data_IF_647100891514
#
_entry.id   IF_647100891514
#
_cell.length_a   1.000
_cell.length_b   1.000
_cell.length_c   1.000
_cell.angle_alpha   90.00
_cell.angle_beta   90.00
_cell.angle_gamma   90.00
#
_symmetry.space_group_name_H-M   'P 1'
#
loop_
_entity.id
_entity.type
_entity.pdbx_description
1 polymer ?
#
# COMPACT_ATOMS: atom_id res chain seq x y z
N UNK A 1 -16.58 58.20 -39.57
CA UNK A 1 -17.28 57.53 -37.96
C UNK A 1 -16.50 55.99 -38.26
N UNK A 2 -15.51 56.41 -38.08
CA UNK A 2 -14.11 55.41 -37.27
C UNK A 2 -14.09 54.65 -35.60
N UNK A 3 -14.50 53.59 -35.82
CA UNK A 3 -14.41 53.20 -34.53
C UNK A 3 -13.14 52.45 -34.16
N UNK A 4 -12.65 52.19 -33.08
CA UNK A 4 -11.40 51.34 -32.79
C UNK A 4 -11.51 50.17 -32.13
N UNK A 5 -10.89 49.52 -33.00
CA UNK A 5 -10.57 47.99 -32.00
C UNK A 5 -9.57 48.29 -31.67
N UNK A 6 -9.79 47.80 -30.11
CA UNK A 6 -8.56 48.04 -28.99
C UNK A 6 -7.77 46.73 -29.50
N UNK A 7 -6.51 46.55 -29.14
CA UNK A 7 -5.88 45.33 -29.12
C UNK A 7 -5.75 44.67 -27.07
N UNK A 8 -5.94 43.30 -27.48
CA UNK A 8 -5.73 42.99 -26.40
C UNK A 8 -4.42 42.76 -25.84
N UNK A 9 -4.20 43.36 -24.98
CA UNK A 9 -3.11 42.60 -24.00
C UNK A 9 -2.64 41.44 -23.65
N UNK A 10 -1.09 41.32 -24.15
CA UNK A 10 -0.50 40.37 -24.26
C UNK A 10 0.02 40.31 -22.90
N UNK A 11 -0.24 39.44 -21.86
CA UNK A 11 0.08 38.70 -20.31
C UNK A 11 0.29 37.75 -20.23
N UNK A 12 1.41 36.87 -20.98
CA UNK A 12 1.90 35.86 -20.71
C UNK A 12 2.00 35.33 -19.11
N UNK A 13 1.25 34.24 -18.92
CA UNK A 13 1.74 34.00 -17.33
C UNK A 13 2.40 32.72 -17.66
N UNK A 14 3.59 33.13 -17.39
CA UNK A 14 4.42 31.88 -16.84
C UNK A 14 3.71 31.56 -15.45
N UNK A 15 3.87 29.96 -15.68
CA UNK A 15 3.43 28.77 -14.49
C UNK A 15 4.90 28.78 -14.29
N UNK A 16 4.91 29.49 -13.06
CA UNK A 16 6.38 28.67 -11.98
C UNK A 16 6.02 27.58 -11.38
N UNK A 17 7.10 26.65 -11.79
CA UNK A 17 7.43 25.34 -11.08
C UNK A 17 7.34 25.80 -9.68
N UNK A 18 6.80 25.46 -8.16
CA UNK A 18 7.71 25.57 -7.65
C UNK A 18 8.16 24.84 -6.85
N UNK A 19 8.99 24.32 -6.83
CA UNK A 19 9.87 23.22 -6.24
C UNK A 19 10.39 23.75 -4.45
N UNK A 20 9.13 23.55 -3.71
CA UNK A 20 8.87 24.16 -2.09
C UNK A 20 10.48 23.09 -1.42
N UNK A 21 10.90 23.70 -1.37
CA UNK A 21 12.21 23.70 -0.07
C UNK A 21 11.68 23.94 1.31
N UNK A 22 12.01 22.59 1.71
CA UNK A 22 12.24 22.71 3.13
C UNK A 22 11.10 23.27 4.27
N UNK A 23 10.15 22.63 4.83
CA UNK A 23 9.75 22.70 6.21
C UNK A 23 9.96 21.49 7.45
N UNK A 24 10.79 21.47 7.60
CA UNK A 24 10.49 20.35 9.07
C UNK A 24 9.99 20.41 10.14
N UNK A 25 8.52 19.39 9.87
CA UNK A 25 7.39 19.30 11.18
C UNK A 25 7.90 17.91 11.57
N UNK A 26 8.67 16.84 12.20
CA UNK A 26 8.32 15.97 12.58
C UNK A 26 7.37 15.57 13.01
N UNK A 27 6.12 15.02 12.51
CA UNK A 27 4.79 14.47 12.55
C UNK A 27 5.17 12.69 12.94
N UNK A 28 5.83 12.59 14.17
CA UNK A 28 5.39 11.30 14.51
C UNK A 28 4.16 10.85 14.53
N UNK A 29 3.87 9.53 14.17
CA UNK A 29 2.57 9.09 14.42
C UNK A 29 2.61 8.57 16.17
N UNK A 30 1.22 9.10 16.79
CA UNK A 30 1.17 9.09 18.19
C UNK A 30 0.37 7.11 18.17
N UNK A 31 1.89 6.33 18.43
CA UNK A 31 2.03 5.20 18.78
C UNK A 31 1.48 4.95 20.36
N UNK A 32 0.10 4.51 20.68
CA UNK A 32 -0.32 4.08 21.71
C UNK A 32 0.77 3.11 22.23
N UNK A 33 1.46 3.48 23.28
CA UNK A 33 2.66 3.15 24.17
C UNK A 33 2.28 1.73 24.94
N UNK A 34 2.75 0.78 24.14
CA UNK A 34 3.40 -0.44 25.01
C UNK A 34 4.31 0.12 25.96
N UNK A 35 4.26 0.32 27.28
CA UNK A 35 4.97 0.67 28.14
C UNK A 35 6.09 -0.23 28.20
N UNK A 36 7.41 0.13 27.41
CA UNK A 36 9.13 -0.92 27.65
C UNK A 36 9.17 -0.56 29.20
N UNK A 37 10.00 -1.51 29.42
CA UNK A 37 10.77 -1.26 30.59
C UNK A 37 12.49 -0.84 30.02
N UNK A 38 12.43 -0.07 29.45
CA UNK A 38 13.85 0.57 29.73
C UNK A 38 15.21 0.29 31.01
N UNK A 39 16.23 -0.46 30.09
CA UNK A 39 17.28 -0.20 31.47
C UNK A 39 18.48 -0.15 30.65
N UNK A 40 19.11 1.22 31.51
CA UNK A 40 20.61 1.73 31.34
C UNK A 40 21.87 1.69 31.96
N UNK A 41 22.64 0.71 31.15
CA UNK A 41 23.83 0.54 32.14
C UNK A 41 24.90 1.90 32.05
N UNK A 42 24.98 2.42 32.87
CA UNK A 42 26.11 3.53 32.70
C UNK A 42 27.17 3.26 32.35
N UNK A 43 27.99 4.25 31.82
CA UNK A 43 29.55 3.88 31.03
C UNK A 43 30.05 2.43 30.74
N UNK A 44 28.75 2.19 29.84
CA UNK A 44 28.87 0.66 29.40
C UNK A 44 29.59 0.12 27.61
N UNK A 45 29.42 1.60 27.56
CA UNK A 45 29.59 1.28 25.97
C UNK A 45 31.47 0.85 25.55
N UNK A 46 32.13 0.60 26.60
CA UNK A 46 33.36 0.21 26.59
C UNK A 46 33.00 -1.25 27.25
N UNK A 47 31.87 -1.63 27.66
CA UNK A 47 31.74 -3.30 27.50
C UNK A 47 30.94 -4.22 26.75
N UNK A 48 31.40 -5.45 25.93
CA UNK A 48 30.99 -5.90 24.97
C UNK A 48 29.23 -6.37 25.47
N UNK A 49 28.55 -6.09 24.29
CA UNK A 49 27.02 -6.56 24.72
C UNK A 49 27.16 -8.01 25.56
N UNK A 50 27.74 -9.01 25.21
CA UNK A 50 28.32 -10.18 25.90
C UNK A 50 28.59 -10.41 27.31
N UNK A 51 29.34 -9.16 27.30
CA UNK A 51 29.96 -9.28 28.85
C UNK A 51 29.00 -8.39 29.54
N UNK A 52 28.07 -7.52 29.50
CA UNK A 52 26.86 -7.51 30.15
C UNK A 52 25.95 -8.36 30.70
N UNK A 53 25.55 -8.77 29.50
CA UNK A 53 24.56 -10.47 29.49
C UNK A 53 25.33 -11.22 30.14
N UNK A 54 25.94 -11.80 30.62
CA UNK A 54 27.14 -12.58 30.94
C UNK A 54 27.15 -12.25 32.49
N UNK A 55 27.64 -10.92 32.62
CA UNK A 55 27.50 -10.73 34.39
C UNK A 55 26.11 -10.54 35.18
N UNK A 56 24.68 -9.90 34.17
CA UNK A 56 23.84 -10.55 34.93
C UNK A 56 23.44 -11.64 35.01
N UNK A 57 23.43 -12.64 34.28
CA UNK A 57 23.00 -13.69 34.03
C UNK A 57 24.20 -14.24 35.45
N UNK A 58 25.21 -14.33 35.60
CA UNK A 58 26.22 -14.40 36.64
C UNK A 58 25.71 -14.29 38.09
N UNK A 59 25.26 -13.14 37.99
CA UNK A 59 24.45 -12.53 39.15
C UNK A 59 23.12 -12.93 39.56
N UNK A 60 21.92 -13.08 38.58
CA UNK A 60 20.83 -13.83 38.38
C UNK A 60 20.14 -15.46 38.58
N UNK A 61 21.59 -16.00 38.04
CA UNK A 61 21.47 -17.55 37.96
C UNK A 61 20.02 -17.62 37.15
N UNK A 62 19.94 -16.59 36.33
CA UNK A 62 19.06 -17.16 35.37
C UNK A 62 19.13 -16.19 34.08
N UNK A 63 19.07 -17.03 32.96
CA UNK A 63 18.92 -16.39 31.24
C UNK A 63 18.05 -14.86 31.47
N UNK A 64 18.96 -14.10 30.67
CA UNK A 64 18.52 -12.17 30.45
C UNK A 64 18.57 -12.68 28.97
N UNK A 65 17.12 -11.95 28.46
CA UNK A 65 16.51 -11.97 27.21
C UNK A 65 16.48 -10.55 26.83
N UNK A 66 17.60 -9.48 26.60
CA UNK A 66 17.39 -8.34 26.12
C UNK A 66 16.96 -8.17 24.96
N UNK A 67 16.52 -6.82 24.45
CA UNK A 67 15.97 -6.09 23.21
C UNK A 67 16.27 -4.87 22.82
N UNK A 68 16.72 -4.98 21.42
CA UNK A 68 16.77 -3.53 20.99
C UNK A 68 18.57 -2.58 22.11
N UNK A 69 19.28 -3.96 22.07
CA UNK A 69 20.54 -3.48 22.72
C UNK A 69 21.37 -2.23 22.05
N UNK A 70 21.21 -1.06 22.46
CA UNK A 70 21.97 0.14 21.54
C UNK A 70 23.21 1.10 22.86
N UNK A 71 24.16 1.09 22.32
CA UNK A 71 24.70 1.87 22.44
C UNK A 71 24.44 3.71 22.55
N UNK A 72 24.53 4.69 23.31
CA UNK A 72 24.21 5.61 22.91
C UNK A 72 26.07 6.63 23.13
N UNK A 73 25.79 7.80 22.29
CA UNK A 73 26.86 8.81 22.25
C UNK A 73 27.47 9.17 23.72
N UNK A 74 26.48 9.40 25.02
CA UNK A 74 27.18 9.61 26.13
C UNK A 74 27.58 8.26 27.16
N UNK A 75 28.17 7.18 26.45
CA UNK A 75 28.91 6.18 26.43
C UNK A 75 28.23 5.17 27.13
N UNK A 76 26.42 5.26 27.56
CA UNK A 76 25.59 4.25 28.34
C UNK A 76 25.09 3.33 27.48
N UNK A 77 24.71 1.84 27.55
CA UNK A 77 24.12 1.07 27.09
C UNK A 77 22.40 0.78 27.51
N UNK A 78 21.77 1.33 26.26
CA UNK A 78 20.27 1.05 26.59
C UNK A 78 19.96 -0.60 26.32
N UNK A 79 18.92 -1.15 26.92
CA UNK A 79 18.43 -2.49 26.40
C UNK A 79 16.68 -2.31 26.85
N UNK A 80 15.99 -2.99 26.38
CA UNK A 80 14.67 -3.34 27.08
C UNK A 80 14.46 -5.01 27.43
N UNK A 81 13.42 -5.16 28.35
CA UNK A 81 12.81 -6.07 28.61
C UNK A 81 11.75 -6.74 28.99
N UNK A 82 11.06 -7.82 28.58
CA UNK A 82 9.61 -7.95 28.47
C UNK A 82 8.66 -7.69 29.87
N UNK A 83 9.49 -8.56 30.65
CA UNK A 83 8.76 -9.01 31.84
C UNK A 83 8.89 -8.13 32.97
N UNK A 84 7.93 -7.33 33.95
CA UNK A 84 8.25 -6.66 34.91
C UNK A 84 8.89 -7.16 35.99
N UNK A 85 9.10 -8.92 36.31
CA UNK A 85 9.44 -9.24 37.12
C UNK A 85 11.38 -9.88 36.48
N UNK A 86 11.28 -10.15 35.41
CA UNK A 86 12.55 -9.79 34.97
C UNK A 86 13.75 -8.76 34.75
N UNK A 87 12.59 -7.24 34.36
CA UNK A 87 13.21 -6.12 34.70
C UNK A 87 13.84 -5.53 36.19
N UNK A 88 12.98 -6.31 37.40
CA UNK A 88 12.83 -5.86 38.55
C UNK A 88 14.00 -6.21 39.13
N UNK A 89 14.57 -8.08 38.52
CA UNK A 89 15.57 -8.42 38.91
C UNK A 89 17.02 -7.89 38.36
N UNK A 90 16.72 -7.99 36.84
CA UNK A 90 17.84 -7.02 36.49
C UNK A 90 18.34 -5.54 37.05
N UNK A 91 17.17 -5.00 38.16
CA UNK A 91 17.35 -3.83 38.50
C UNK A 91 17.88 -4.10 40.00
N UNK A 92 17.49 -5.38 40.59
CA UNK A 92 18.10 -5.56 41.82
C UNK A 92 19.74 -5.94 41.73
N UNK A 93 20.10 -6.35 40.14
CA UNK A 93 21.56 -6.62 39.69
C UNK A 93 22.38 -5.39 40.02
N UNK A 94 21.76 -4.00 40.07
CA UNK A 94 22.59 -2.53 40.15
C UNK A 94 23.44 -2.60 41.04
N UNK A 95 24.88 -1.87 41.18
CA UNK A 95 26.22 -2.22 41.86
C UNK A 95 26.70 -3.42 42.55
N UNK A 96 25.87 -4.61 42.18
CA UNK A 96 25.91 -5.80 42.37
C UNK A 96 26.59 -7.11 41.48
N UNK A 97 26.22 -7.03 40.14
CA UNK A 97 26.58 -7.91 38.88
C UNK A 97 28.21 -7.07 38.82
N UNK A 98 29.02 -7.92 38.22
CA UNK A 98 30.12 -7.48 38.16
C UNK A 98 30.72 -8.40 36.77
N UNK A 99 31.36 -7.49 36.23
CA UNK A 99 31.80 -7.78 34.91
C UNK A 99 33.29 -8.94 34.63
N UNK A 100 33.50 -8.95 33.43
CA UNK A 100 35.14 -10.43 33.73
C UNK A 100 36.14 -9.13 34.22
N UNK A 101 36.09 -7.75 33.78
CA UNK A 101 37.12 -7.33 34.81
C UNK A 101 37.25 -6.70 35.44
N UNK A 102 36.07 -7.44 36.52
CA UNK A 102 35.74 -6.85 37.94
C UNK A 102 34.80 -5.17 38.42
N UNK A 103 34.52 -4.68 36.98
CA UNK A 103 33.33 -3.28 37.17
C UNK A 103 32.41 -3.86 37.10
N UNK A 104 31.47 -3.01 38.67
CA UNK A 104 30.37 -3.35 38.98
C UNK A 104 29.25 -2.74 37.98
N UNK A 105 28.38 -3.20 37.82
CA UNK A 105 26.99 -2.91 36.68
C UNK A 105 26.40 -1.37 36.91
N UNK A 106 26.14 -0.21 36.70
CA UNK A 106 25.01 0.45 37.47
C UNK A 106 24.48 0.81 36.19
N UNK A 107 23.19 -0.29 37.04
CA UNK A 107 21.81 -0.14 36.06
C UNK A 107 20.70 1.00 36.92
N UNK A 108 20.24 1.69 35.93
CA UNK A 108 18.84 2.87 36.02
C UNK A 108 17.89 2.00 35.24
N UNK A 109 16.56 2.80 35.30
CA UNK A 109 15.15 2.27 34.52
C UNK A 109 14.51 3.23 34.10
N UNK A 110 13.77 3.03 33.21
CA UNK A 110 13.27 4.12 32.77
C UNK A 110 11.65 3.46 31.70
N UNK A 111 10.80 4.30 32.38
CA UNK A 111 9.42 3.87 31.46
C UNK A 111 9.90 4.62 29.47
N UNK A 112 9.74 3.87 28.49
CA UNK A 112 10.45 4.01 27.50
C UNK A 112 9.56 3.28 26.51
N UNK A 113 9.38 3.52 25.23
CA UNK A 113 8.69 2.42 24.02
C UNK A 113 10.17 2.13 23.70
N UNK A 114 10.12 1.10 22.93
CA UNK A 114 11.52 0.52 22.44
C UNK A 114 11.27 1.07 20.60
N UNK A 115 12.72 1.86 20.78
CA UNK A 115 12.84 2.46 19.16
C UNK A 115 12.50 1.23 17.97
N UNK A 116 12.31 1.62 16.81
CA UNK A 116 12.39 0.62 15.90
C UNK A 116 13.72 0.57 15.60
N UNK A 117 14.52 -0.04 15.84
CA UNK A 117 15.91 -0.51 15.72
C UNK A 117 16.33 -1.68 14.65
N UNK A 118 16.62 -2.01 13.27
CA UNK A 118 16.47 -3.07 12.37
C UNK A 118 17.38 -4.01 12.82
N UNK A 119 17.46 -5.39 12.40
CA UNK A 119 17.79 -6.04 13.26
C UNK A 119 19.41 -6.38 12.41
N UNK A 120 20.55 -6.65 13.03
CA UNK A 120 21.71 -6.37 12.33
C UNK A 120 22.09 -8.46 11.10
N UNK A 121 22.52 -8.00 10.63
CA UNK A 121 22.96 -9.21 8.94
C UNK A 121 23.06 -10.58 10.10
N UNK A 122 23.74 -10.86 11.39
CA UNK A 122 23.72 -11.68 12.32
C UNK A 122 22.19 -12.41 12.73
N UNK A 123 21.70 -11.68 13.06
CA UNK A 123 20.37 -11.72 13.75
C UNK A 123 18.98 -12.23 12.18
N UNK A 124 19.11 -11.58 10.94
CA UNK A 124 18.48 -12.11 9.94
C UNK A 124 18.89 -12.72 9.30
N UNK A 125 20.30 -13.78 9.31
CA UNK A 125 20.79 -15.13 8.87
C UNK A 125 20.21 -16.07 9.88
N UNK A 126 19.69 -15.87 11.16
CA UNK A 126 18.94 -17.04 12.21
C UNK A 126 17.34 -16.75 11.66
N UNK A 127 16.98 -15.83 11.28
CA UNK A 127 15.17 -15.37 11.00
C UNK A 127 15.32 -16.17 9.51
N UNK A 128 16.41 -16.12 8.67
CA UNK A 128 16.37 -16.66 7.65
C UNK A 128 16.26 -18.39 7.98
N UNK A 129 16.91 -18.86 8.40
CA UNK A 129 16.80 -20.06 8.54
C UNK A 129 15.88 -20.65 9.65
N UNK A 130 15.61 -19.58 10.36
CA UNK A 130 13.90 -20.74 11.20
C UNK A 130 12.84 -20.53 9.84
N UNK A 131 13.18 -19.25 9.17
CA UNK A 131 11.65 -19.63 8.44
C UNK A 131 11.64 -20.49 7.35
N UNK A 132 12.94 -20.64 6.63
CA UNK A 132 12.76 -21.99 5.59
C UNK A 132 12.47 -23.09 6.73
N UNK A 133 13.07 -23.80 8.30
CA UNK A 133 12.42 -24.49 8.70
C UNK A 133 10.95 -24.73 9.05
N UNK A 134 10.37 -23.65 9.17
CA UNK A 134 8.81 -23.17 9.45
C UNK A 134 7.78 -23.32 8.50
N UNK A 135 8.28 -23.15 7.09
CA UNK A 135 8.18 -23.45 5.52
C UNK A 135 7.59 -25.13 5.22
N UNK A 136 6.27 -25.79 4.45
CA UNK A 136 6.24 -26.73 4.16
C UNK A 136 5.60 -26.10 2.95
N UNK A 137 6.84 -27.22 2.17
CA UNK A 137 6.36 -26.76 0.48
C UNK A 137 5.43 -27.65 -0.08
N UNK A 138 4.73 -28.64 0.35
CA UNK A 138 3.90 -29.61 -0.25
C UNK A 138 2.38 -28.98 0.30
N UNK A 139 2.29 -28.13 1.17
CA UNK A 139 1.35 -27.43 2.01
C UNK A 139 1.04 -25.75 1.50
N UNK A 140 2.14 -25.32 1.06
CA UNK A 140 2.61 -24.12 1.04
C UNK A 140 2.42 -23.28 1.93
N UNK A 141 2.27 -23.69 3.48
CA UNK A 141 2.22 -23.42 4.56
C UNK A 141 3.54 -23.05 5.09
N UNK A 142 3.29 -21.05 5.46
CA UNK A 142 4.33 -20.87 6.49
C UNK A 142 3.89 -20.86 7.81
N UNK A 143 3.97 -21.50 9.01
CA UNK A 143 3.63 -21.89 10.15
C UNK A 143 5.00 -20.76 11.19
N UNK A 144 4.12 -19.43 11.44
CA UNK A 144 4.54 -18.35 12.76
C UNK A 144 3.73 -18.83 14.04
N UNK A 145 3.09 -19.98 14.32
CA UNK A 145 2.16 -19.58 15.17
C UNK A 145 3.71 -20.06 16.47
N UNK A 146 2.67 -18.89 17.34
CA UNK A 146 3.72 -18.55 18.79
C UNK A 146 5.07 -18.83 18.36
N UNK A 147 5.70 -18.15 17.55
CA UNK A 147 7.14 -17.50 17.09
C UNK A 147 8.20 -17.93 17.88
N UNK A 148 7.88 -16.55 19.25
CA UNK A 148 8.62 -16.94 20.33
C UNK A 148 9.16 -18.16 21.01
N UNK A 149 8.48 -18.87 20.67
CA UNK A 149 8.52 -20.83 21.43
C UNK A 149 9.13 -21.33 20.22
N UNK A 150 9.58 -20.95 19.82
CA UNK A 150 10.85 -21.44 18.79
C UNK A 150 11.89 -22.02 19.37
N UNK A 151 12.42 -23.05 19.53
CA UNK A 151 13.86 -23.58 20.04
C UNK A 151 15.14 -22.54 19.63
N UNK A 152 14.94 -22.59 18.65
CA UNK A 152 16.40 -21.83 18.04
C UNK A 152 16.39 -19.93 18.10
N UNK A 153 14.98 -19.33 18.17
CA UNK A 153 14.76 -18.19 18.26
C UNK A 153 14.94 -18.26 20.15
N UNK A 154 14.31 -18.83 21.17
CA UNK A 154 14.35 -19.06 22.20
C UNK A 154 15.71 -19.37 23.13
N UNK A 155 16.26 -19.84 22.14
CA UNK A 155 18.17 -19.73 22.62
C UNK A 155 18.79 -19.18 22.24
N UNK A 156 18.49 -18.02 21.08
CA UNK A 156 19.39 -17.41 20.92
C UNK A 156 19.31 -16.03 21.91
N UNK A 157 19.99 -15.48 21.70
CA UNK A 157 20.73 -14.25 22.98
C UNK A 157 19.60 -12.72 23.00
N UNK A 158 19.39 -13.15 21.83
CA UNK A 158 18.09 -11.83 21.33
C UNK A 158 17.20 -12.23 21.38
N UNK A 159 16.02 -11.45 22.00
CA UNK A 159 15.10 -11.88 21.73
C UNK A 159 14.20 -11.40 21.01
N UNK A 160 13.77 -12.29 19.75
CA UNK A 160 13.25 -11.86 18.35
C UNK A 160 12.11 -12.59 17.70
N UNK A 161 10.55 -11.70 18.72
CA UNK A 161 9.64 -12.00 18.46
C UNK A 161 8.99 -11.54 17.64
N UNK A 162 7.82 -11.68 16.70
CA UNK A 162 6.88 -11.33 15.22
C UNK A 162 6.70 -10.07 16.06
N UNK A 163 5.68 -9.97 16.96
CA UNK A 163 5.17 -8.33 17.40
C UNK A 163 5.87 -7.27 17.37
N UNK A 164 7.22 -7.60 17.26
CA UNK A 164 8.23 -6.13 17.36
C UNK A 164 8.38 -6.00 15.60
N UNK A 165 8.24 -4.70 15.54
CA UNK A 165 8.04 -3.95 14.53
C UNK A 165 9.61 -4.42 13.54
N UNK A 166 10.51 -4.14 14.02
CA UNK A 166 11.95 -4.62 13.33
C UNK A 166 11.76 -6.56 12.70
N UNK A 167 11.66 -7.11 13.55
CA UNK A 167 11.53 -7.96 13.18
C UNK A 167 10.44 -8.88 12.18
N UNK A 168 8.98 -8.23 12.14
CA UNK A 168 8.41 -8.51 11.04
C UNK A 168 8.71 -7.61 9.68
N UNK A 169 9.57 -6.71 10.04
CA UNK A 169 10.10 -5.43 8.60
C UNK A 169 10.65 -6.72 8.03
N UNK A 170 12.01 -7.47 9.30
CA UNK A 170 13.05 -8.21 8.46
C UNK A 170 12.71 -9.35 7.99
N UNK A 171 11.09 -10.24 8.68
CA UNK A 171 11.08 -11.13 8.37
C UNK A 171 10.14 -10.64 6.42
N UNK A 172 9.29 -9.75 6.23
CA UNK A 172 8.78 -9.51 5.35
C UNK A 172 10.08 -9.29 3.83
N UNK A 173 10.85 -8.30 4.46
CA UNK A 173 12.12 -8.22 3.57
C UNK A 173 13.07 -9.71 3.18
N UNK A 174 12.50 -10.65 4.16
CA UNK A 174 13.24 -12.58 3.80
C UNK A 174 12.61 -12.64 2.69
N UNK A 175 11.04 -12.67 2.84
CA UNK A 175 9.94 -13.23 1.61
C UNK A 175 9.36 -12.40 0.86
N UNK A 176 10.49 -11.33 0.39
CA UNK A 176 10.66 -10.90 -0.29
C UNK A 176 10.67 -11.84 -2.24
N UNK A 177 11.31 -12.59 -1.71
CA UNK A 177 11.67 -13.90 -3.00
C UNK A 177 11.13 -15.31 -3.34
N UNK A 178 10.41 -15.16 -2.35
CA UNK A 178 9.70 -16.63 -2.03
C UNK A 178 8.31 -16.47 -1.39
N UNK A 179 7.86 -15.26 -1.27
CA UNK A 179 6.32 -14.67 -1.16
C UNK A 179 5.34 -15.37 -1.64
N UNK A 180 5.74 -15.70 -2.99
CA UNK A 180 5.01 -15.73 -3.89
C UNK A 180 4.41 -17.28 -3.94
N UNK A 181 4.84 -18.21 -3.24
CA UNK A 181 4.75 -19.60 -2.94
C UNK A 181 4.21 -19.47 -1.86
N UNK A 182 3.51 -18.78 -1.02
CA UNK A 182 2.51 -18.78 -0.13
C UNK A 182 1.71 -18.94 0.05
N UNK A 183 0.67 -20.06 0.36
CA UNK A 183 -0.59 -20.11 0.05
C UNK A 183 -0.98 -19.98 1.34
N UNK A 184 -0.61 -20.33 2.58
CA UNK A 184 -1.22 -20.06 4.02
C UNK A 184 0.04 -19.66 4.70
N UNK A 185 -0.66 -18.73 6.37
CA UNK A 185 0.21 -18.53 6.87
C UNK A 185 -0.68 -18.66 8.45
N UNK A 186 -0.02 -19.25 9.31
CA UNK A 186 -0.51 -19.00 10.58
C UNK A 186 0.41 -18.36 11.53
N UNK A 187 -0.08 -17.12 12.14
CA UNK A 187 0.15 -16.32 12.95
C UNK A 187 -0.06 -16.28 14.07
N UNK A 188 -0.89 -17.60 14.66
CA UNK A 188 -1.66 -17.56 16.07
C UNK A 188 -0.03 -17.30 17.66
N UNK A 189 -1.34 -16.90 18.54
CA UNK A 189 -0.34 -16.97 19.89
C UNK A 189 1.02 -16.02 19.58
N UNK A 190 1.32 -14.96 18.81
CA UNK A 190 1.76 -13.81 18.78
C UNK A 190 1.78 -13.08 19.41
N UNK A 191 0.49 -12.47 20.16
CA UNK A 191 0.50 -11.22 20.75
C UNK A 191 -0.05 -10.08 19.59
N UNK A 192 -0.04 -10.23 18.75
CA UNK A 192 -0.10 -9.06 17.86
C UNK A 192 -1.14 -8.56 18.17
N UNK A 193 -1.42 -6.93 18.31
CA UNK A 193 -2.36 -5.67 18.36
C UNK A 193 -2.17 -4.73 17.42
N UNK A 194 -1.16 -4.56 17.04
CA UNK A 194 -1.54 -3.84 15.84
C UNK A 194 -0.91 -4.41 14.57
N UNK A 195 -1.75 -4.07 13.07
CA UNK A 195 -1.38 -4.80 12.15
C UNK A 195 -0.79 -4.08 11.54
N UNK A 196 -0.16 -3.03 11.49
CA UNK A 196 0.16 -1.62 10.43
C UNK A 196 1.54 -2.61 9.68
N UNK A 197 2.42 -3.47 10.37
CA UNK A 197 3.66 -3.59 10.14
C UNK A 197 3.13 -5.11 9.20
N UNK A 198 2.53 -6.28 9.53
CA UNK A 198 1.66 -6.88 9.17
C UNK A 198 0.96 -7.10 7.47
N UNK A 199 0.55 -5.41 7.63
CA UNK A 199 -0.02 -5.18 6.67
C UNK A 199 1.15 -4.90 5.23
N UNK A 200 2.63 -5.21 5.80
CA UNK A 200 3.28 -4.98 4.34
C UNK A 200 3.57 -6.04 4.15
N UNK A 201 3.17 -7.00 4.87
CA UNK A 201 3.33 -8.50 4.71
C UNK A 201 2.72 -8.86 3.61
N UNK A 202 1.35 -8.17 3.30
CA UNK A 202 0.34 -8.54 1.94
C UNK A 202 0.99 -8.18 0.79
N UNK A 203 2.01 -7.18 0.61
CA UNK A 203 2.61 -7.08 -0.62
C UNK A 203 3.49 -7.91 -1.44
N UNK A 204 3.88 -8.59 -0.19
CA UNK A 204 5.39 -9.82 -0.34
C UNK A 204 4.69 -10.83 -0.79
N UNK A 205 3.48 -11.06 -0.17
CA UNK A 205 2.58 -12.26 0.15
C UNK A 205 1.21 -12.45 -1.22
N UNK A 206 1.40 -11.97 -1.79
CA UNK A 206 -0.35 -11.98 -2.30
C UNK A 206 -0.93 -12.68 -2.93
N UNK A 207 -0.52 -14.35 -3.03
CA UNK A 207 -1.29 -15.54 -2.82
C UNK A 207 -1.69 -15.82 -1.50
N UNK A 208 -1.64 -15.71 -0.89
CA UNK A 208 -2.00 -16.07 0.82
C UNK A 208 -3.76 -16.18 0.66
N UNK A 209 -4.47 -17.36 0.75
CA UNK A 209 -6.24 -17.84 0.80
C UNK A 209 -6.33 -17.91 1.93
N UNK A 210 -5.48 -18.20 3.06
CA UNK A 210 -5.42 -19.01 4.62
C UNK A 210 -4.64 -18.02 5.34
N UNK A 211 -5.45 -18.21 5.90
CA UNK A 211 -4.58 -16.79 7.14
C UNK A 211 -4.98 -17.43 9.20
N UNK A 212 -4.14 -17.65 9.98
CA UNK A 212 -4.74 -18.09 10.98
C UNK A 212 -4.11 -16.78 11.73
N UNK A 213 -4.82 -16.03 12.69
CA UNK A 213 -4.53 -15.03 13.91
C UNK A 213 -5.54 -15.44 15.37
N UNK A 214 -5.48 -16.60 15.38
CA UNK A 214 -6.16 -16.96 16.80
C UNK A 214 -5.09 -16.17 18.05
N UNK A 215 -5.67 -16.22 19.24
CA UNK A 215 -4.84 -15.91 20.10
C UNK A 215 -3.71 -14.50 20.36
N UNK A 216 -4.27 -13.76 19.88
CA UNK A 216 -3.64 -12.28 19.47
C UNK A 216 -4.06 -11.40 20.44
N UNK A 217 -3.88 -10.48 20.17
CA UNK A 217 -4.46 -8.87 21.27
C UNK A 217 -4.92 -7.72 20.14
N UNK A 218 -5.33 -8.59 19.18
CA UNK A 218 -6.52 -7.49 18.07
C UNK A 218 -7.15 -6.89 18.66
N UNK A 219 -7.91 -5.58 19.11
CA UNK A 219 -9.17 -5.25 19.92
C UNK A 219 -9.43 -4.41 19.27
N UNK A 220 -9.52 -3.82 17.72
CA UNK A 220 -10.32 -3.35 16.90
C UNK A 220 -10.46 -4.28 15.31
N UNK A 221 -11.40 -3.48 14.83
CA UNK A 221 -11.71 -4.12 13.97
C UNK A 221 -11.02 -3.36 12.27
N UNK A 222 -10.81 -1.81 12.60
CA UNK A 222 -9.78 -1.43 11.90
C UNK A 222 -8.44 -2.07 11.45
N UNK A 223 -7.82 -3.00 12.10
CA UNK A 223 -6.33 -3.29 11.94
C UNK A 223 -6.81 -4.26 10.67
N UNK A 224 -7.82 -5.30 11.57
CA UNK A 224 -7.87 -6.53 10.30
C UNK A 224 -8.32 -5.67 9.07
N UNK A 225 -8.89 -4.62 8.41
CA UNK A 225 -9.05 -4.16 7.59
C UNK A 225 -7.73 -4.03 6.66
N UNK A 226 -6.93 -3.41 7.60
CA UNK A 226 -5.27 -3.16 6.69
C UNK A 226 -5.13 -4.35 6.10
N UNK A 227 -5.35 -5.92 6.53
CA UNK A 227 -4.97 -6.54 6.19
C UNK A 227 -5.75 -7.15 4.59
N UNK A 228 -7.26 -6.65 4.07
CA UNK A 228 -8.02 -6.38 3.19
C UNK A 228 -7.31 -6.87 1.87
N UNK A 229 -5.96 -6.20 1.44
CA UNK A 229 -5.28 -6.84 0.58
C UNK A 229 -4.89 -8.00 0.13
N UNK A 230 -5.03 -9.26 1.40
CA UNK A 230 -5.40 -10.22 0.86
C UNK A 230 -6.54 -10.88 0.59
N UNK A 231 -6.79 -11.95 -0.63
CA UNK A 231 -7.82 -12.79 -1.08
C UNK A 231 -8.08 -13.95 -0.36
N UNK A 232 -8.67 -13.35 1.37
CA UNK A 232 -8.76 -14.41 1.97
C UNK A 232 -9.97 -15.72 1.56
N UNK A 233 -10.02 -16.55 1.26
CA UNK A 233 -10.56 -17.94 1.35
C UNK A 233 -10.79 -18.26 3.29
N UNK A 234 -9.63 -18.95 3.89
CA UNK A 234 -9.84 -19.61 4.94
C UNK A 234 -9.54 -18.14 6.38
N UNK A 235 -10.25 -17.93 6.89
CA UNK A 235 -10.18 -16.84 8.15
C UNK A 235 -10.21 -17.18 10.00
N UNK A 236 -8.74 -17.64 10.68
CA UNK A 236 -9.08 -17.97 12.06
C UNK A 236 -8.93 -16.83 12.68
N UNK A 237 -9.90 -16.09 13.59
CA UNK A 237 -9.99 -14.73 14.30
C UNK A 237 -10.44 -14.74 15.40
N UNK A 238 -11.09 -15.79 15.82
CA UNK A 238 -11.81 -15.42 16.87
C UNK A 238 -11.35 -15.25 17.92
N UNK A 239 -10.12 -15.51 18.67
CA UNK A 239 -9.65 -15.86 19.92
C UNK A 239 -8.60 -14.16 19.75
N UNK A 240 -9.59 -13.21 19.57
CA UNK A 240 -8.99 -12.06 19.56
C UNK A 240 -9.98 -10.95 20.36
N UNK A 241 -9.29 -10.07 21.55
CA UNK A 241 -10.33 -9.24 22.06
C UNK A 241 -11.59 -8.72 21.37
N UNK A 242 -11.60 -8.29 19.90
CA UNK A 242 -12.45 -7.42 19.39
C UNK A 242 -13.29 -8.54 19.03
N UNK A 243 -13.83 -9.69 19.26
CA UNK A 243 -14.98 -10.32 18.84
C UNK A 243 -15.90 -10.48 20.51
N UNK A 244 -14.62 -9.54 21.48
CA UNK A 244 -16.21 -9.37 22.33
C UNK A 244 -17.16 -7.87 22.22
N UNK A 245 -17.20 -7.39 21.11
CA UNK A 245 -17.86 -6.58 20.83
C UNK A 245 -18.80 -6.94 20.17
N UNK A 246 -19.21 -7.67 19.59
CA UNK A 246 -19.94 -8.90 18.66
C UNK A 246 -21.38 -9.37 19.77
N UNK A 247 -22.25 -8.75 19.72
CA UNK A 247 -23.33 -9.90 20.07
C UNK A 247 -23.89 -10.73 19.54
N UNK A 248 -24.06 -11.24 18.46
CA UNK A 248 -24.30 -12.04 17.90
C UNK A 248 -23.39 -12.75 16.59
N UNK A 249 -23.36 -14.11 16.24
CA UNK A 249 -22.62 -14.90 15.41
C UNK A 249 -22.67 -13.89 14.22
N UNK A 250 -24.18 -14.22 13.62
CA UNK A 250 -24.72 -13.25 12.29
C UNK A 250 -23.83 -11.96 11.50
N UNK A 251 -24.10 -11.40 13.24
CA UNK A 251 -23.35 -9.92 13.37
C UNK A 251 -22.28 -10.03 12.53
N UNK A 252 -20.95 -10.59 13.78
CA UNK A 252 -19.69 -11.06 13.63
C UNK A 252 -19.64 -11.27 11.90
N UNK A 253 -20.33 -12.33 11.44
CA UNK A 253 -19.94 -13.08 9.53
C UNK A 253 -20.29 -12.14 9.12
N UNK A 254 -21.10 -11.61 9.00
CA UNK A 254 -21.54 -10.31 8.10
C UNK A 254 -20.64 -9.02 7.93
N UNK A 255 -20.25 -8.88 9.35
CA UNK A 255 -18.47 -7.65 9.23
C UNK A 255 -17.68 -8.13 8.79
N UNK A 256 -17.42 -9.74 9.10
CA UNK A 256 -15.80 -10.72 8.60
C UNK A 256 -15.67 -10.54 6.96
N UNK A 257 -16.91 -10.97 6.49
CA UNK A 257 -17.67 -10.74 4.87
C UNK A 257 -17.66 -9.82 4.36
N UNK A 258 -18.14 -8.27 5.17
CA UNK A 258 -17.50 -7.00 4.60
C UNK A 258 -16.30 -6.30 4.06
N UNK A 259 -15.32 -6.91 4.82
CA UNK A 259 -13.58 -7.05 5.23
C UNK A 259 -12.98 -8.18 3.89
N UNK A 260 -13.55 -9.01 3.93
CA UNK A 260 -13.23 -10.22 3.45
C UNK A 260 -14.22 -10.88 2.81
N UNK A 261 -14.52 -10.29 1.64
CA UNK A 261 -15.45 -10.80 0.69
C UNK A 261 -15.89 -12.09 -0.11
N UNK A 262 -14.35 -12.90 -0.15
CA UNK A 262 -13.98 -13.84 -0.85
C UNK A 262 -14.01 -15.26 0.36
N UNK A 263 -14.41 -14.79 1.70
CA UNK A 263 -14.82 -15.69 3.22
C UNK A 263 -15.13 -17.06 2.51
N UNK A 264 -14.68 -18.19 2.32
CA UNK A 264 -15.73 -19.64 2.77
C UNK A 264 -15.52 -20.64 4.24
N UNK A 265 -14.34 -19.80 4.64
CA UNK A 265 -14.14 -20.54 5.97
C UNK A 265 -14.01 -19.51 6.90
N UNK A 266 -14.74 -19.82 7.80
CA UNK A 266 -14.19 -18.76 9.24
C UNK A 266 -14.46 -19.34 10.33
N UNK A 267 -13.20 -19.22 10.77
CA UNK A 267 -12.77 -19.71 12.32
C UNK A 267 -13.64 -21.78 12.17
N UNK A 268 -12.81 -21.94 10.97
CA UNK A 268 -13.83 -23.29 11.22
C UNK A 268 -15.11 -23.63 10.77
N UNK A 269 -15.79 -22.68 10.56
CA UNK A 269 -17.33 -22.72 10.48
C UNK A 269 -17.59 -22.54 9.00
N UNK A 270 -18.39 -23.22 8.07
CA UNK A 270 -18.37 -22.73 6.82
C UNK A 270 -19.69 -21.55 6.45
N UNK A 271 -18.95 -20.73 6.24
CA UNK A 271 -19.71 -19.55 5.94
C UNK A 271 -20.47 -19.48 4.58
N UNK A 272 -21.77 -19.12 5.16
CA UNK A 272 -23.46 -19.01 4.05
C UNK A 272 -23.07 -18.09 3.61
N UNK A 273 -22.82 -17.46 2.31
CA UNK A 273 -23.22 -16.22 1.76
C UNK A 273 -24.45 -16.39 1.35
N UNK A 274 -25.50 -15.42 2.36
CA UNK A 274 -26.57 -14.79 1.65
C UNK A 274 -26.67 -14.98 0.11
N UNK A 275 -26.96 -14.98 -0.20
CA UNK A 275 -27.00 -14.89 -1.95
C UNK A 275 -27.55 -14.05 -2.22
N UNK A 276 -26.33 -12.88 -2.65
CA UNK A 276 -26.75 -11.34 -2.88
C UNK A 276 -27.64 -11.97 -4.00
N UNK A 277 -29.14 -11.25 -4.45
CA UNK A 277 -29.74 -11.12 -5.17
C UNK A 277 -28.76 -10.71 -6.38
N UNK A 278 -28.66 -11.32 -7.00
CA UNK A 278 -27.26 -11.10 -8.37
C UNK A 278 -28.77 -10.33 -9.60
N UNK A 279 -28.60 -9.57 -9.13
CA UNK A 279 -29.47 -8.29 -10.32
C UNK A 279 -28.77 -8.79 -11.34
N UNK A 280 -28.57 -9.91 -12.36
CA UNK A 280 -27.46 -9.70 -13.56
C UNK A 280 -26.60 -9.15 -13.46
N UNK A 281 -25.66 -8.55 -13.11
CA UNK A 281 -24.69 -8.12 -12.76
C UNK A 281 -23.53 -8.65 -12.47
N UNK A 282 -23.01 -9.75 -13.47
CA UNK A 282 -22.25 -10.42 -13.38
C UNK A 282 -20.48 -9.61 -13.28
N UNK A 283 -20.21 -8.79 -12.16
CA UNK A 283 -19.48 -8.16 -11.63
C UNK A 283 -18.29 -9.12 -11.72
N UNK A 284 -18.10 -10.40 -11.32
CA UNK A 284 -17.15 -10.67 -10.90
C UNK A 284 -16.21 -11.47 -11.67
N UNK A 285 -15.94 -10.84 -13.29
CA UNK A 285 -15.29 -11.69 -14.11
C UNK A 285 -14.72 -10.22 -14.86
N UNK A 286 -14.92 -8.63 -14.64
CA UNK A 286 -14.77 -7.61 -15.90
C UNK A 286 -13.74 -7.14 -15.34
N UNK A 287 -12.34 -7.78 -15.16
CA UNK A 287 -11.14 -6.64 -15.49
C UNK A 287 -11.54 -5.78 -16.55
N UNK A 288 -11.00 -4.43 -16.43
CA UNK A 288 -11.58 -3.20 -17.53
C UNK A 288 -10.57 -3.80 -18.38
N UNK A 289 -9.83 -4.61 -18.83
CA UNK A 289 -9.29 -5.35 -19.71
C UNK A 289 -10.40 -6.02 -20.53
N UNK A 290 -11.55 -6.79 -20.17
CA UNK A 290 -12.54 -7.59 -20.72
C UNK A 290 -13.75 -7.14 -21.15
N UNK A 291 -13.92 -5.86 -21.48
CA UNK A 291 -14.78 -4.92 -22.23
C UNK A 291 -14.63 -5.41 -23.53
N UNK A 292 -15.49 -6.41 -24.24
CA UNK A 292 -15.60 -6.76 -25.74
C UNK A 292 -16.04 -5.49 -26.21
N UNK A 293 -15.45 -4.12 -26.52
CA UNK A 293 -15.49 -3.22 -27.16
C UNK A 293 -16.09 -4.16 -28.93
N UNK A 294 -17.51 -3.50 -29.47
CA UNK A 294 -17.34 -4.13 -31.14
C UNK A 294 -16.35 -3.96 -31.17
N UNK A 295 -15.98 -4.36 -32.59
CA UNK A 295 -14.60 -4.66 -33.32
C UNK A 295 -14.77 -3.19 -34.02
N UNK A 296 -13.67 -2.39 -34.41
CA UNK A 296 -14.09 -0.85 -35.14
C UNK A 296 -14.09 -1.52 -36.52
N UNK A 297 -14.79 -0.87 -37.57
CA UNK A 297 -15.26 -0.91 -38.62
C UNK A 297 -15.12 0.28 -39.04
N UNK A 298 -14.24 -0.06 -40.58
CA UNK A 298 -13.46 1.50 -41.34
C UNK A 298 -14.57 2.05 -41.91
N UNK A 299 -15.96 1.67 -42.49
CA UNK A 299 -16.51 2.31 -43.17
C UNK A 299 -18.10 1.60 -42.67
N UNK A 300 -19.01 1.81 -42.44
CA UNK A 300 -20.43 1.21 -42.66
C UNK A 300 -21.28 2.39 -43.62
N UNK A 301 -21.70 1.37 -44.55
CA UNK A 301 -23.07 1.53 -45.73
C UNK A 301 -24.24 0.44 -45.55
N UNK A 302 -24.79 0.95 -45.40
CA UNK A 302 -26.50 0.09 -45.04
C UNK A 302 -26.78 -0.55 -46.74
N UNK A 303 -26.20 -0.47 -47.69
CA UNK A 303 -26.57 -0.68 -48.71
C UNK A 303 -25.35 -0.50 -49.84
N UNK A 304 -25.15 -2.20 -50.45
CA UNK A 304 -24.09 -1.87 -51.75
C UNK A 304 -24.61 -0.79 -52.78
N UNK A 305 -26.05 -0.30 -53.19
CA UNK A 305 -26.04 0.33 -54.13
C UNK A 305 -25.85 1.97 -54.30
N UNK A 306 -25.65 2.17 -53.01
CA UNK A 306 -25.10 3.66 -52.77
C UNK A 306 -24.14 4.05 -52.19
N UNK A 307 -22.85 2.77 -51.76
CA UNK A 307 -22.10 2.67 -52.54
C UNK A 307 -21.26 3.33 -53.16
N UNK A 308 -21.79 2.78 -54.80
CA UNK A 308 -20.96 3.46 -56.04
C UNK A 308 -21.74 4.80 -56.10
N UNK A 309 -22.80 5.09 -55.83
CA UNK A 309 -23.35 6.52 -55.73
C UNK A 309 -22.70 7.80 -55.36
N UNK A 310 -22.08 7.00 -53.74
CA UNK A 310 -21.31 7.93 -52.57
C UNK A 310 -19.83 7.99 -53.12
N UNK A 311 -19.00 6.81 -53.79
CA UNK A 311 -17.97 6.77 -53.99
C UNK A 311 -17.81 7.85 -55.17
N UNK A 312 -18.71 7.43 -56.05
CA UNK A 312 -18.59 8.48 -57.49
C UNK A 312 -19.03 10.32 -57.03
N UNK A 313 -20.05 10.65 -56.12
CA UNK A 313 -19.97 11.86 -55.58
C UNK A 313 -18.95 12.18 -55.04
N UNK A 314 -18.33 11.60 -53.74
CA UNK A 314 -17.28 12.16 -53.54
C UNK A 314 -15.83 11.97 -54.67
N UNK A 315 -16.10 11.63 -55.59
CA UNK A 315 -14.70 11.54 -56.34
C UNK A 315 -15.05 12.97 -57.33
N UNK A 316 -16.41 12.97 -57.58
CA UNK A 316 -16.63 14.32 -58.22
C UNK A 316 -16.81 15.58 -57.85
N UNK A 317 -16.82 15.62 -56.28
CA UNK A 317 -17.15 16.22 -55.58
C UNK A 317 -15.60 17.21 -55.12
N UNK A 318 -14.45 16.22 -54.34
CA UNK A 318 -13.53 16.27 -54.11
C UNK A 318 -12.26 16.85 -55.29
N UNK A 319 -12.78 16.17 -56.85
CA UNK A 319 -12.38 16.25 -58.01
C UNK A 319 -12.24 18.15 -58.28
N UNK A 320 -13.60 18.48 -58.08
CA UNK A 320 -14.21 20.14 -57.94
C UNK A 320 -13.60 20.73 -56.76
N UNK A 321 -13.24 19.79 -55.48
CA UNK A 321 -12.92 21.01 -54.06
C UNK A 321 -11.07 20.97 -54.39
N UNK A 322 -10.56 20.23 -54.68
CA UNK A 322 -9.24 20.05 -54.71
C UNK A 322 -8.50 21.05 -56.05
N UNK A 323 -9.35 20.86 -56.66
CA UNK A 323 -8.58 21.64 -58.24
C UNK A 323 -8.14 23.57 -57.19
N UNK A 324 -7.40 23.94 -58.08
CA UNK A 324 -7.06 24.78 -57.78
C UNK A 324 -6.98 25.97 -58.54
N UNK A 325 -8.89 25.66 -59.55
CA UNK A 325 -9.12 26.95 -59.95
C UNK A 325 -10.29 26.89 -59.33
N UNK A 326 -10.82 28.65 -59.15
CA UNK A 326 -11.33 28.99 -58.63
C UNK A 326 -13.03 28.77 -59.49
N UNK A 327 -12.95 28.57 -60.86
CA UNK A 327 -14.19 28.28 -61.64
C UNK A 327 -14.42 26.97 -61.87
N UNK A 328 -13.71 25.98 -60.69
CA UNK A 328 -13.79 24.85 -60.52
C UNK A 328 -14.99 24.74 -59.44
N UNK A 329 -14.15 25.25 -58.29
CA UNK A 329 -14.57 24.91 -57.43
C UNK A 329 -16.52 25.98 -57.57
N UNK A 330 -16.71 26.40 -58.11
CA UNK A 330 -17.98 27.49 -58.47
C UNK A 330 -19.20 25.77 -58.54
N UNK A 331 -18.56 24.88 -59.51
CA UNK A 331 -19.11 23.93 -60.14
C UNK A 331 -19.89 23.14 -58.90
N UNK A 332 -19.18 23.33 -57.70
CA UNK A 332 -20.05 22.76 -56.63
C UNK A 332 -21.23 23.26 -56.07
N UNK A 333 -21.73 24.30 -56.52
CA UNK A 333 -23.16 25.38 -56.24
C UNK A 333 -23.88 24.24 -56.74
N UNK A 334 -23.85 23.88 -57.76
CA UNK A 334 -24.80 22.29 -57.81
C UNK A 334 -25.38 21.59 -57.03
N UNK A 335 -24.25 20.91 -56.53
CA UNK A 335 -24.62 19.90 -54.93
C UNK A 335 -24.80 20.88 -53.90
N UNK A 336 -25.12 21.79 -53.76
CA UNK A 336 -25.36 22.35 -52.30
C UNK A 336 -26.98 22.59 -52.58
N UNK A 337 -27.97 22.41 -51.79
CA UNK A 337 -29.32 23.08 -51.06
C UNK A 337 -29.26 24.60 -51.31
N UNK A 338 -30.55 25.25 -52.13
CA UNK A 338 -30.41 26.15 -51.70
C UNK A 338 -30.81 27.00 -50.80
N UNK A 339 -30.62 26.37 -49.37
CA UNK A 339 -30.37 27.02 -47.87
C UNK A 339 -29.43 26.55 -47.28
N UNK A 340 -28.76 25.71 -48.01
CA UNK A 340 -27.58 24.88 -47.04
C UNK A 340 -26.35 25.68 -46.36
N UNK A 341 -26.94 25.12 -44.98
CA UNK A 341 -25.67 25.92 -44.22
C UNK A 341 -24.57 25.22 -43.56
N UNK A 342 -23.11 25.87 -44.23
CA UNK A 342 -21.94 25.05 -44.25
C UNK A 342 -21.50 25.53 -42.36
N UNK A 343 -21.36 24.44 -41.57
CA UNK A 343 -20.67 24.80 -40.66
C UNK A 343 -19.40 23.99 -39.99
N UNK A 344 -18.36 24.66 -40.22
CA UNK A 344 -16.96 24.39 -39.91
C UNK A 344 -16.83 24.15 -38.19
N UNK A 345 -16.57 22.98 -38.03
CA UNK A 345 -16.61 22.66 -36.10
C UNK A 345 -14.91 21.46 -36.34
N UNK A 346 -14.40 22.53 -35.23
CA UNK A 346 -13.00 22.18 -34.65
C UNK A 346 -13.21 21.32 -33.28
N UNK A 347 -12.54 20.23 -32.98
CA UNK A 347 -12.33 20.39 -31.58
C UNK A 347 -11.63 20.19 -30.64
N UNK A 348 -11.84 21.28 -30.03
CA UNK A 348 -10.80 21.59 -28.45
C UNK A 348 -9.59 20.56 -28.25
N UNK A 349 -8.94 19.67 -29.20
CA UNK A 349 -7.68 19.21 -28.84
C UNK A 349 -6.65 19.70 -28.71
N UNK A 350 -6.42 20.26 -27.59
CA UNK A 350 -5.12 20.86 -26.58
C UNK A 350 -4.53 21.89 -28.32
N UNK A 351 -4.67 22.97 -28.15
CA UNK A 351 -3.69 23.76 -29.55
C UNK A 351 -2.38 23.85 -28.98
N UNK A 352 -1.15 22.33 -29.05
CA UNK A 352 -0.04 22.53 -29.60
C UNK A 352 0.23 22.78 -30.86
N UNK A 353 0.13 24.00 -31.07
CA UNK A 353 0.63 24.22 -32.37
C UNK A 353 1.30 23.62 -33.19
N UNK A 354 0.56 22.66 -34.14
CA UNK A 354 1.32 21.96 -35.39
C UNK A 354 2.06 23.26 -36.26
N UNK A 355 2.99 23.24 -35.94
CA UNK A 355 4.22 24.07 -36.73
C UNK A 355 4.21 25.68 -36.29
N UNK A 356 5.35 26.31 -35.92
CA UNK A 356 5.16 27.77 -35.58
C UNK A 356 5.63 28.09 -37.04
N UNK A 357 4.49 28.55 -37.68
CA UNK A 357 4.55 29.43 -39.22
C UNK A 357 3.45 30.04 -39.82
N UNK A 358 2.15 29.44 -39.80
CA UNK A 358 1.51 29.68 -40.65
C UNK A 358 0.01 30.19 -39.58
N UNK A 359 -0.69 31.52 -39.43
CA UNK A 359 -1.83 31.37 -38.61
C UNK A 359 -3.08 30.14 -39.14
N UNK A 360 -3.41 29.76 -38.36
CA UNK A 360 -4.10 28.37 -39.12
C UNK A 360 -5.67 29.30 -38.94
N UNK A 361 -5.86 29.50 -41.03
CA UNK A 361 -6.76 30.53 -41.11
C UNK A 361 -8.50 29.72 -41.02
N UNK A 362 -8.22 28.43 -40.58
CA UNK A 362 -9.72 27.40 -40.12
C UNK A 362 -10.22 28.02 -39.14
N UNK A 363 -9.25 28.48 -37.76
CA UNK A 363 -9.97 29.25 -36.34
C UNK A 363 -10.72 30.08 -37.04
N UNK A 364 -10.34 30.62 -37.78
CA UNK A 364 -11.55 31.99 -37.74
C UNK A 364 -12.53 31.84 -38.48
N UNK A 365 -12.67 30.65 -38.97
CA UNK A 365 -13.73 30.21 -39.59
C UNK A 365 -14.56 29.23 -38.77
N UNK A 366 -14.16 29.01 -37.73
CA UNK A 366 -14.97 27.87 -36.92
C UNK A 366 -15.48 28.23 -36.25
N UNK A 367 -16.56 26.97 -35.63
CA UNK A 367 -17.93 27.83 -35.13
C UNK A 367 -17.59 26.66 -33.96
N UNK A 368 -18.02 26.70 -32.48
CA UNK A 368 -17.60 26.15 -31.29
C UNK A 368 -19.31 25.91 -30.70
N UNK A 369 -20.40 25.22 -30.38
CA UNK A 369 -21.41 25.48 -29.60
C UNK A 369 -21.02 25.30 -28.19
N UNK A 370 -19.67 24.34 -27.98
CA UNK A 370 -19.80 24.49 -26.14
C UNK A 370 -19.02 25.63 -25.68
N UNK A 371 -18.99 26.49 -26.02
CA UNK A 371 -18.58 27.94 -25.67
C UNK A 371 -19.47 28.72 -24.95
N UNK A 372 -20.19 28.21 -24.17
CA UNK A 372 -20.78 29.26 -22.94
C UNK A 372 -20.64 29.06 -21.73
N UNK A 373 -20.04 30.18 -20.61
CA UNK A 373 -20.15 30.59 -19.35
C UNK A 373 -19.63 29.70 -18.44
N UNK A 374 -18.45 29.82 -18.08
CA UNK A 374 -17.88 29.94 -16.73
C UNK A 374 -17.49 31.81 -16.50
N UNK A 375 -18.11 32.57 -15.86
CA UNK A 375 -17.31 33.62 -15.26
C UNK A 375 -18.35 34.59 -14.60
N UNK A 376 -19.16 34.37 -13.24
CA UNK A 376 -19.34 35.67 -12.52
C UNK A 376 -20.09 34.94 -11.24
N UNK A 377 -18.46 34.52 -10.44
CA UNK A 377 -18.92 34.35 -9.11
C UNK A 377 -19.16 35.95 -8.42
N UNK A 378 -20.01 36.23 -8.02
CA UNK A 378 -20.07 37.47 -6.72
C UNK A 378 -19.50 36.67 -5.61
#
# INVERSE_FOLDING_TARGET
>A
MVSRMRRPNTNVYRSRLVYGTSSSSTNQPTTSRSSGLRRTVKNGKDLSRSDIITALENFLKSPVHPFCVSSLDNGNVTFYVRKSEEGNAILSASRRATTSSGRKLVIETQSASPPCIELVDSEKEVLKQVLASLFCAETHHLNLGGFSQNTVIRNHREYMPINRNSVMLAITTLLSDQGGLIHSIDLSNNRLRLLDYLANLVSFTPNVIALDLNGNQVDSMDQLRKLSGWKLNQLNVKQNPFYKEFKSEPEYHRVMLSIFPQLTLLDGIPVVKEETLNFGLDESAVSAAQINWPPALGSFLVNDELKDLLIRFFMEYYSCFDSTETSHREKLLHAYTKTGDLIGCCMNGSLKMISPGEPDVYLLFTRSFVLRRTLHRE
#
